data_IF_005986652639
#
_entry.id   IF_005986652639
#
_cell.length_a   1.000
_cell.length_b   1.000
_cell.length_c   1.000
_cell.angle_alpha   90.00
_cell.angle_beta   90.00
_cell.angle_gamma   90.00
#
_symmetry.space_group_name_H-M   'P 1'
#
loop_
_entity.id
_entity.type
_entity.pdbx_description
1 polymer ?
#
# COMPACT_ATOMS: atom_id res chain seq x y z
N UNK A 1 0.08 23.51 11.72
CA UNK A 1 0.90 22.83 10.73
C UNK A 1 0.69 21.59 10.10
N UNK A 2 0.94 21.26 8.75
CA UNK A 2 0.44 20.06 7.90
C UNK A 2 1.13 19.29 8.09
N UNK A 3 0.77 17.91 9.11
CA UNK A 3 1.84 16.64 8.98
C UNK A 3 1.75 16.11 7.64
N UNK A 4 3.27 16.04 7.82
CA UNK A 4 3.76 14.95 6.85
C UNK A 4 3.08 13.98 6.21
N UNK A 5 3.17 13.61 5.11
CA UNK A 5 2.58 12.19 5.10
C UNK A 5 3.78 11.30 5.92
N UNK A 6 3.80 10.17 6.32
CA UNK A 6 4.34 9.36 6.34
C UNK A 6 5.55 8.60 5.27
N UNK A 7 6.80 8.13 5.32
CA UNK A 7 7.43 7.58 4.69
C UNK A 7 6.96 5.87 4.44
N UNK A 8 6.83 5.70 3.45
CA UNK A 8 6.66 4.64 2.95
C UNK A 8 7.58 3.56 3.68
N UNK A 9 7.68 1.78 3.88
CA UNK A 9 8.46 1.29 4.21
C UNK A 9 9.60 1.20 3.78
N UNK A 10 9.80 1.00 2.18
CA UNK A 10 11.37 1.05 1.17
C UNK A 10 11.48 2.58 1.53
N UNK A 11 10.91 3.61 2.24
CA UNK A 11 11.80 4.83 2.21
C UNK A 11 12.31 4.83 3.59
N UNK A 12 11.72 4.30 4.43
CA UNK A 12 12.25 3.76 6.25
C UNK A 12 13.21 2.81 6.01
N UNK A 13 13.57 2.31 5.37
CA UNK A 13 14.48 1.40 4.98
C UNK A 13 15.54 1.76 4.75
N UNK A 14 15.15 2.79 3.52
CA UNK A 14 16.57 3.37 2.75
C UNK A 14 16.68 4.49 4.16
N UNK A 15 15.99 5.44 4.94
CA UNK A 15 16.61 6.42 5.50
C UNK A 15 17.23 5.81 6.75
N UNK A 16 16.66 4.69 7.71
CA UNK A 16 17.62 4.13 8.44
C UNK A 16 19.22 3.48 8.24
N UNK A 17 19.23 3.04 6.73
CA UNK A 17 20.30 2.06 6.28
C UNK A 17 21.21 3.08 6.12
N UNK A 18 21.11 5.25 5.16
CA UNK A 18 21.68 5.61 5.15
C UNK A 18 22.50 5.90 6.73
N UNK A 19 21.20 6.67 7.64
CA UNK A 19 21.29 7.19 8.27
C UNK A 19 22.47 6.31 9.45
N UNK A 20 22.57 4.88 9.50
CA UNK A 20 23.25 4.27 10.16
C UNK A 20 24.52 4.06 10.28
N UNK A 21 25.00 3.99 8.25
CA UNK A 21 26.22 4.29 7.96
C UNK A 21 26.98 5.55 8.35
N UNK A 22 26.13 7.18 8.25
CA UNK A 22 26.89 7.97 8.67
C UNK A 22 27.18 8.13 9.52
N UNK A 23 25.87 7.44 11.25
CA UNK A 23 25.98 8.16 12.36
C UNK A 23 27.18 6.72 13.05
N UNK A 24 27.29 5.74 12.37
CA UNK A 24 28.18 4.33 12.69
C UNK A 24 29.76 4.72 12.35
N UNK A 25 30.00 5.75 11.45
CA UNK A 25 31.29 6.57 10.64
C UNK A 25 31.52 7.65 11.54
N UNK A 26 30.61 7.78 12.68
CA UNK A 26 31.26 9.37 13.85
C UNK A 26 31.08 10.72 13.29
N UNK A 27 29.79 10.82 12.04
CA UNK A 27 29.52 11.54 11.47
C UNK A 27 28.44 12.22 12.75
N UNK A 28 28.07 13.04 13.04
CA UNK A 28 27.41 14.17 13.82
C UNK A 28 26.54 13.99 13.15
N UNK A 29 24.69 13.92 13.58
CA UNK A 29 23.37 13.83 13.16
C UNK A 29 22.92 14.55 12.13
N UNK A 30 23.26 15.79 12.87
CA UNK A 30 23.20 16.72 11.52
C UNK A 30 23.77 17.04 10.21
N UNK A 31 24.89 16.76 10.63
CA UNK A 31 25.95 16.63 9.41
C UNK A 31 25.52 14.93 8.64
N UNK A 32 25.38 14.23 8.94
CA UNK A 32 24.35 12.54 8.20
C UNK A 32 23.02 12.74 7.53
N UNK A 33 22.01 13.74 8.14
CA UNK A 33 21.28 14.30 7.84
C UNK A 33 21.12 15.30 6.18
N UNK A 34 22.47 16.40 6.76
CA UNK A 34 22.42 17.18 5.39
C UNK A 34 23.07 16.22 4.45
N UNK A 35 23.67 14.87 4.35
CA UNK A 35 24.18 14.05 3.28
C UNK A 35 23.06 13.83 2.58
N UNK A 36 21.98 13.07 3.37
CA UNK A 36 21.29 12.35 2.98
C UNK A 36 20.10 13.49 2.24
N UNK A 37 20.27 14.56 2.75
CA UNK A 37 19.14 15.31 2.03
C UNK A 37 19.58 15.89 0.60
N UNK A 38 20.97 16.02 0.42
CA UNK A 38 21.28 16.58 -0.93
C UNK A 38 21.46 15.27 -1.76
N UNK A 39 21.41 14.03 -1.26
CA UNK A 39 21.72 13.20 -2.41
C UNK A 39 20.38 11.73 -2.68
N UNK A 40 18.93 12.41 -2.28
CA UNK A 40 17.94 11.84 -2.32
C UNK A 40 16.82 12.23 -3.40
N UNK A 41 16.37 11.39 -4.23
CA UNK A 41 15.82 12.06 -5.24
C UNK A 41 14.27 12.33 -4.88
N UNK A 42 13.59 11.61 -3.70
CA UNK A 42 12.48 11.69 -3.61
C UNK A 42 12.33 12.63 -2.33
N UNK A 43 11.35 13.81 -2.85
CA UNK A 43 11.34 14.95 -1.99
C UNK A 43 10.48 14.78 -1.10
N UNK A 44 9.87 13.87 -0.66
CA UNK A 44 9.63 13.46 0.83
C UNK A 44 10.22 12.91 1.53
N UNK A 45 11.65 12.46 1.52
CA UNK A 45 12.61 11.75 2.52
C UNK A 45 13.44 13.19 2.40
N UNK A 46 13.64 14.05 1.40
CA UNK A 46 14.67 15.31 1.32
C UNK A 46 13.48 16.17 2.29
N UNK A 47 12.83 16.21 2.28
CA UNK A 47 12.01 17.41 3.33
C UNK A 47 11.77 16.62 4.84
N UNK A 48 11.79 15.45 4.55
CA UNK A 48 11.82 15.24 6.73
C UNK A 48 13.22 15.19 7.01
N UNK A 49 14.25 14.90 6.22
CA UNK A 49 15.87 15.13 6.81
C UNK A 49 15.90 16.42 6.81
N UNK A 50 15.65 17.26 6.24
CA UNK A 50 15.43 18.86 6.34
C UNK A 50 14.57 19.17 7.58
N UNK A 51 13.64 19.44 7.67
CA UNK A 51 12.97 19.57 9.18
C UNK A 51 13.23 19.14 10.12
N UNK A 52 13.75 17.67 10.15
CA UNK A 52 14.55 16.81 10.77
C UNK A 52 16.18 17.36 11.64
N UNK A 53 16.89 18.08 10.63
CA UNK A 53 17.62 18.96 11.02
C UNK A 53 17.68 19.76 11.26
N UNK A 54 16.07 21.04 10.85
CA UNK A 54 16.24 22.15 11.70
C UNK A 54 16.05 21.75 12.65
N UNK A 55 15.06 21.11 13.19
CA UNK A 55 14.76 20.95 14.75
C UNK A 55 15.51 20.55 15.83
N UNK A 56 16.40 19.85 15.00
CA UNK A 56 17.93 19.43 16.20
C UNK A 56 18.54 20.73 16.07
N UNK A 57 18.67 21.50 15.03
CA UNK A 57 19.74 22.35 14.86
C UNK A 57 19.07 23.59 16.40
N UNK A 58 17.78 23.86 16.13
CA UNK A 58 16.66 24.67 16.92
C UNK A 58 16.48 23.78 18.39
N UNK A 59 17.44 22.90 19.02
CA UNK A 59 18.48 22.23 20.52
C UNK A 59 17.32 21.34 20.49
N UNK A 60 16.18 20.52 19.66
CA UNK A 60 15.37 19.52 19.95
C UNK A 60 16.34 17.80 20.44
N UNK A 61 15.82 17.40 21.49
CA UNK A 61 16.74 15.82 21.17
C UNK A 61 16.34 14.94 19.93
N UNK A 62 16.95 14.33 19.59
CA UNK A 62 16.78 13.40 18.40
C UNK A 62 15.44 13.05 17.96
N UNK A 63 14.46 12.37 19.29
CA UNK A 63 13.82 11.35 19.03
C UNK A 63 12.77 12.17 18.99
N UNK A 64 12.46 13.89 19.46
CA UNK A 64 11.64 14.52 19.91
C UNK A 64 11.70 15.58 18.12
N UNK A 65 12.85 15.70 17.51
CA UNK A 65 13.12 16.21 16.16
C UNK A 65 12.28 15.70 15.41
N UNK A 66 12.48 14.04 15.71
CA UNK A 66 12.16 12.72 14.58
C UNK A 66 10.52 12.83 14.47
N UNK A 67 10.21 12.65 15.91
CA UNK A 67 8.41 13.04 16.25
C UNK A 67 7.68 13.68 15.42
N UNK A 68 8.38 15.32 15.36
CA UNK A 68 8.12 16.46 14.92
C UNK A 68 7.87 16.67 13.57
N UNK A 69 8.42 15.81 13.10
CA UNK A 69 8.75 15.41 10.78
C UNK A 69 7.20 15.31 11.27
N UNK A 70 6.70 14.08 11.91
CA UNK A 70 5.36 13.32 11.40
C UNK A 70 5.51 12.34 10.15
N UNK A 71 7.33 12.11 9.76
CA UNK A 71 7.18 11.65 8.97
C UNK A 71 7.52 9.73 9.31
N UNK A 72 7.75 9.51 10.45
CA UNK A 72 8.33 8.98 10.91
C UNK A 72 7.41 8.10 12.19
N UNK A 73 7.38 6.55 11.90
CA UNK A 73 6.22 5.64 12.57
C UNK A 73 6.72 5.56 13.94
N UNK A 74 5.57 5.67 15.05
CA UNK A 74 6.19 5.96 16.55
C UNK A 74 6.89 4.98 17.48
N UNK A 75 6.96 3.63 16.86
CA UNK A 75 8.01 2.47 16.94
C UNK A 75 9.11 2.98 17.16
N UNK A 76 9.90 3.65 15.30
CA UNK A 76 10.97 4.13 14.86
C UNK A 76 11.50 5.33 16.03
N UNK A 77 10.45 6.58 16.66
CA UNK A 77 10.89 7.56 17.17
C UNK A 77 10.97 7.46 18.60
N UNK A 78 10.67 5.96 18.96
CA UNK A 78 10.40 5.29 21.07
C UNK A 78 11.88 4.87 20.98
N UNK A 79 12.33 3.58 19.38
CA UNK A 79 13.78 2.98 19.47
C UNK A 79 15.03 4.48 19.73
N UNK A 80 14.30 5.50 18.97
CA UNK A 80 15.72 6.72 18.57
C UNK A 80 15.74 7.29 20.03
N UNK A 81 14.57 7.75 20.64
CA UNK A 81 15.17 8.17 21.75
C UNK A 81 15.53 7.13 23.13
N UNK A 82 15.47 6.20 22.97
CA UNK A 82 16.10 5.59 23.83
C UNK A 82 17.50 5.15 23.22
N UNK A 83 17.66 5.04 22.13
CA UNK A 83 18.89 4.77 21.67
C UNK A 83 19.83 6.01 21.77
N UNK A 84 19.22 7.20 21.92
CA UNK A 84 20.03 8.80 22.48
C UNK A 84 20.13 8.46 23.81
N UNK A 85 19.60 8.00 24.50
CA UNK A 85 19.76 8.23 26.25
C UNK A 85 20.97 7.09 26.53
N UNK A 86 20.94 6.12 25.50
CA UNK A 86 22.02 4.91 25.97
C UNK A 86 22.97 4.73 25.16
N UNK A 87 23.33 6.06 24.06
CA UNK A 87 24.50 6.10 23.56
C UNK A 87 24.86 5.03 21.98
N UNK A 88 23.72 4.22 21.77
CA UNK A 88 24.35 3.32 20.71
C UNK A 88 23.04 3.69 19.65
N UNK A 89 23.06 4.92 18.66
CA UNK A 89 21.78 5.03 17.40
C UNK A 89 22.35 4.26 16.93
N UNK A 90 24.06 4.11 16.24
CA UNK A 90 24.27 3.37 14.85
C UNK A 90 23.95 1.86 15.57
N UNK A 91 23.85 1.74 16.30
CA UNK A 91 23.44 0.02 16.15
C UNK A 91 21.75 -0.18 15.97
N UNK A 92 21.11 0.92 16.89
CA UNK A 92 19.51 1.28 17.18
C UNK A 92 19.21 1.59 15.12
N UNK A 93 19.53 2.40 14.73
CA UNK A 93 19.38 2.96 13.34
C UNK A 93 19.77 1.61 12.41
N UNK A 94 20.69 0.77 12.25
CA UNK A 94 20.93 -0.74 11.85
C UNK A 94 19.63 -1.48 11.88
N UNK A 95 19.41 -1.87 13.35
CA UNK A 95 18.34 -2.80 13.74
C UNK A 95 16.69 -2.36 13.19
N UNK A 96 16.64 -1.02 13.14
CA UNK A 96 15.40 -0.31 12.13
C UNK A 96 15.60 -0.65 11.02
N UNK A 97 16.58 -0.25 10.21
CA UNK A 97 16.82 -0.23 8.69
C UNK A 97 16.37 -1.58 8.52
N UNK A 98 17.19 -3.10 8.78
CA UNK A 98 17.42 -4.57 8.59
C UNK A 98 15.20 -4.93 9.05
N UNK A 99 14.74 -4.23 10.17
CA UNK A 99 13.03 -4.33 10.34
C UNK A 99 12.56 -3.77 8.90
N UNK A 100 12.27 -2.61 8.83
CA UNK A 100 11.67 -1.68 7.60
C UNK A 100 12.11 -2.72 6.44
N UNK A 101 13.14 -2.83 6.25
CA UNK A 101 13.43 -3.93 4.83
C UNK A 101 13.28 -4.82 5.19
N UNK A 102 13.34 -5.86 6.09
CA UNK A 102 12.00 -7.33 5.95
C UNK A 102 10.48 -7.61 5.96
N UNK A 103 10.05 -6.05 6.36
CA UNK A 103 8.81 -5.43 6.25
C UNK A 103 8.41 -5.22 4.86
N UNK A 104 9.26 -4.34 3.94
CA UNK A 104 9.42 -4.20 2.82
C UNK A 104 9.40 -5.63 1.77
N UNK A 105 10.42 -5.99 2.05
CA UNK A 105 10.00 -7.31 1.58
C UNK A 105 8.76 -8.56 1.91
N UNK A 106 8.37 -8.60 2.83
CA UNK A 106 7.14 -8.57 3.07
C UNK A 106 5.77 -8.34 2.49
N UNK A 107 5.71 -7.72 2.36
CA UNK A 107 5.10 -6.34 1.54
C UNK A 107 5.04 -6.97 0.04
N UNK A 108 5.77 -7.02 -0.10
CA UNK A 108 6.33 -7.23 -1.50
C UNK A 108 5.42 -8.79 -2.11
N UNK A 109 6.15 -9.69 -1.10
CA UNK A 109 5.70 -11.00 -1.43
C UNK A 109 4.04 -11.41 -1.02
N UNK A 110 3.37 -10.75 0.06
CA UNK A 110 2.23 -10.10 0.16
C UNK A 110 1.20 -10.22 -1.14
N UNK A 111 1.94 -9.15 -1.84
CA UNK A 111 1.07 -8.22 -2.59
C UNK A 111 1.46 -9.34 -3.99
N UNK A 112 2.48 -10.37 -4.16
CA UNK A 112 2.47 -11.12 -5.31
C UNK A 112 1.80 -12.16 -5.26
N UNK A 113 1.62 -12.64 -4.13
CA UNK A 113 0.87 -13.98 -3.44
C UNK A 113 -0.88 -13.53 -3.99
N UNK A 114 -1.28 -12.08 -3.15
CA UNK A 114 -2.44 -12.54 -3.69
C UNK A 114 -2.85 -12.15 -5.05
N UNK A 115 -2.12 -11.46 -6.00
CA UNK A 115 -2.67 -11.62 -7.64
C UNK A 115 -2.88 -12.94 -8.10
N UNK A 116 -2.83 -14.25 -7.57
CA UNK A 116 -3.43 -15.27 -8.02
C UNK A 116 -4.96 -15.22 -7.40
N UNK A 117 -5.28 -15.27 -6.40
CA UNK A 117 -6.71 -15.24 -5.73
C UNK A 117 -7.59 -14.00 -6.64
N UNK A 118 -6.72 -12.82 -6.92
CA UNK A 118 -7.89 -11.55 -7.30
C UNK A 118 -7.66 -12.01 -9.24
N UNK A 119 -7.06 -12.95 -10.19
CA UNK A 119 -6.91 -13.19 -11.15
C UNK A 119 -8.10 -14.50 -11.15
N UNK A 120 -8.39 -15.34 -10.28
CA UNK A 120 -9.09 -16.54 -10.07
C UNK A 120 -10.54 -15.61 -9.94
N UNK A 121 -10.75 -14.82 -8.92
CA UNK A 121 -11.85 -14.20 -8.88
C UNK A 121 -12.38 -13.50 -9.59
N UNK A 122 -11.66 -12.76 -10.62
CA UNK A 122 -12.10 -12.12 -12.29
C UNK A 122 -12.64 -12.88 -13.05
N UNK A 123 -11.75 -14.42 -13.27
CA UNK A 123 -12.23 -15.38 -14.00
C UNK A 123 -13.95 -16.01 -13.76
N UNK A 124 -13.53 -16.10 -12.31
CA UNK A 124 -15.40 -16.63 -11.83
C UNK A 124 -16.01 -15.55 -11.91
N UNK A 125 -16.13 -14.71 -11.78
CA UNK A 125 -17.06 -13.26 -12.53
C UNK A 125 -17.10 -13.28 -13.75
N UNK A 126 -16.55 -13.63 -14.74
CA UNK A 126 -16.76 -13.48 -16.17
C UNK A 126 -17.12 -14.83 -16.44
N UNK A 127 -16.83 -15.63 -15.96
CA UNK A 127 -17.68 -16.98 -16.25
C UNK A 127 -19.23 -16.69 -16.10
N UNK A 128 -19.42 -16.28 -14.75
CA UNK A 128 -20.98 -16.13 -14.57
C UNK A 128 -21.28 -15.48 -15.24
N UNK A 129 -20.60 -13.83 -15.53
CA UNK A 129 -21.62 -13.31 -16.73
C UNK A 129 -21.78 -13.79 -17.88
N UNK A 130 -20.79 -14.15 -18.25
CA UNK A 130 -20.85 -14.89 -19.97
C UNK A 130 -21.54 -15.92 -19.79
N UNK A 131 -22.01 -16.82 -19.05
CA UNK A 131 -22.97 -17.96 -18.55
C UNK A 131 -24.72 -17.26 -18.85
N UNK A 132 -24.92 -16.21 -17.83
CA UNK A 132 -26.14 -15.24 -18.01
C UNK A 132 -26.34 -14.75 -19.40
N UNK A 133 -25.25 -14.18 -19.99
CA UNK A 133 -25.42 -13.14 -21.49
C UNK A 133 -25.37 -13.95 -22.36
N UNK A 134 -24.61 -15.14 -22.66
CA UNK A 134 -24.52 -15.77 -23.77
C UNK A 134 -25.32 -17.33 -23.96
N UNK A 135 -24.90 -17.88 -22.69
CA UNK A 135 -26.36 -19.11 -22.72
C UNK A 135 -27.32 -19.15 -22.02
N UNK A 136 -27.80 -18.64 -20.92
CA UNK A 136 -28.93 -18.70 -20.87
C UNK A 136 -30.05 -17.81 -21.86
N UNK A 137 -29.40 -17.19 -22.42
CA UNK A 137 -30.69 -16.73 -23.29
C UNK A 137 -30.97 -17.50 -24.69
N UNK A 138 -30.03 -18.55 -25.19
CA UNK A 138 -29.75 -19.37 -26.17
C UNK A 138 -31.03 -20.53 -25.54
N UNK A 139 -30.92 -20.84 -24.15
CA UNK A 139 -31.50 -21.78 -23.70
C UNK A 139 -33.66 -21.59 -23.66
N UNK A 140 -33.91 -20.47 -23.56
CA UNK A 140 -35.05 -19.58 -23.09
C UNK A 140 -35.94 -20.46 -24.45
N UNK A 141 -36.17 -20.46 -25.66
CA UNK A 141 -37.12 -20.40 -26.54
C UNK A 141 -37.02 -22.43 -26.23
N UNK A 142 -36.48 -22.74 -25.66
CA UNK A 142 -36.13 -24.99 -25.26
C UNK A 142 -37.23 -24.82 -24.15
N UNK A 143 -36.73 -23.45 -23.47
CA UNK A 143 -37.53 -23.59 -21.90
C UNK A 143 -39.12 -23.21 -22.12
N UNK A 144 -39.46 -23.00 -23.04
CA UNK A 144 -40.71 -22.60 -23.10
C UNK A 144 -41.93 -23.72 -23.45
N UNK A 145 -42.74 -23.61 -22.06
CA UNK A 145 -44.14 -24.53 -21.62
C UNK A 145 -43.43 -26.02 -21.06
N UNK A 146 -42.46 -25.63 -19.60
CA UNK A 146 -42.19 -26.31 -19.13
C UNK A 146 -41.93 -25.80 -17.79
N UNK A 147 -43.22 -26.36 -16.83
CA UNK A 147 -42.62 -25.61 -15.25
C UNK A 147 -41.35 -25.89 -14.56
N UNK A 148 -40.95 -24.49 -14.72
CA UNK A 148 -39.65 -24.01 -14.12
C UNK A 148 -39.55 -24.21 -12.79
N UNK A 149 -38.42 -24.83 -12.05
CA UNK A 149 -38.26 -24.70 -10.47
C UNK A 149 -37.93 -23.51 -10.15
N UNK A 150 -38.75 -22.58 -9.16
CA UNK A 150 -38.44 -21.35 -8.91
C UNK A 150 -36.77 -20.71 -8.88
N UNK A 151 -35.96 -21.90 -9.01
CA UNK A 151 -34.78 -21.06 -9.01
C UNK A 151 -34.14 -20.44 -10.44
N UNK A 152 -35.00 -21.55 -11.48
CA UNK A 152 -34.58 -21.07 -12.71
C UNK A 152 -35.12 -20.39 -13.22
N UNK A 153 -36.67 -20.15 -12.35
CA UNK A 153 -37.11 -18.76 -12.35
C UNK A 153 -36.70 -17.55 -12.32
N UNK A 154 -35.75 -17.26 -11.02
CA UNK A 154 -34.79 -16.32 -10.60
C UNK A 154 -33.93 -15.89 -11.56
N UNK A 155 -32.96 -17.17 -12.16
CA UNK A 155 -31.98 -16.96 -12.57
C UNK A 155 -32.25 -16.36 -13.88
N UNK A 156 -33.73 -16.71 -14.45
CA UNK A 156 -33.94 -16.00 -16.31
C UNK A 156 -34.21 -14.56 -15.71
N UNK A 157 -34.63 -13.85 -14.49
CA UNK A 157 -35.27 -13.17 -14.25
C UNK A 157 -34.00 -11.95 -14.18
N UNK A 158 -33.06 -13.02 -13.39
CA UNK A 158 -31.73 -12.14 -13.36
C UNK A 158 -31.06 -11.87 -14.91
N UNK A 159 -30.97 -12.81 -15.42
CA UNK A 159 -30.40 -12.68 -16.78
C UNK A 159 -31.26 -11.74 -17.67
N UNK A 160 -32.67 -11.55 -17.76
CA UNK A 160 -33.05 -10.87 -18.60
C UNK A 160 -33.44 -9.20 -18.06
N UNK A 161 -32.94 -9.03 -16.87
CA UNK A 161 -32.47 -7.55 -15.87
C UNK A 161 -31.50 -7.46 -16.83
N UNK A 162 -30.05 -8.17 -16.34
CA UNK A 162 -28.78 -8.19 -16.98
C UNK A 162 -28.76 -7.80 -18.88
N UNK A 163 -29.58 -8.16 -19.66
CA UNK A 163 -29.55 -8.42 -20.69
C UNK A 163 -30.33 -7.23 -21.34
N UNK A 164 -31.53 -6.74 -20.79
CA UNK A 164 -31.95 -5.30 -20.82
C UNK A 164 -30.84 -4.01 -20.74
N UNK A 165 -30.05 -4.37 -19.64
CA UNK A 165 -29.01 -3.04 -19.40
C UNK A 165 -27.53 -3.82 -19.69
N UNK A 166 -27.73 -4.35 -21.30
CA UNK A 166 -26.21 -5.05 -22.14
C UNK A 166 -25.48 -3.86 -21.97
N UNK A 167 -25.76 -2.93 -22.62
CA UNK A 167 -25.62 -1.23 -22.88
C UNK A 167 -24.57 -0.73 -21.58
N UNK A 168 -24.94 -1.06 -20.70
CA UNK A 168 -24.28 -0.56 -19.07
C UNK A 168 -23.36 -1.75 -18.66
N UNK A 169 -23.38 -2.93 -19.61
CA UNK A 169 -21.89 -4.03 -20.13
C UNK A 169 -20.85 -3.41 -20.13
N UNK A 170 -20.33 -2.46 -21.08
CA UNK A 170 -19.04 -2.12 -21.47
C UNK A 170 -19.05 -1.06 -20.12
N UNK A 171 -19.95 -0.27 -19.65
CA UNK A 171 -19.52 0.96 -18.29
C UNK A 171 -19.52 -0.50 -17.00
N UNK A 172 -19.77 -1.23 -16.55
CA UNK A 172 -20.02 -1.96 -16.15
C UNK A 172 -18.63 -2.86 -16.02
N UNK A 173 -18.07 -3.00 -17.07
CA UNK A 173 -16.70 -3.76 -17.06
C UNK A 173 -15.50 -2.74 -17.43
N UNK A 174 -15.72 -1.54 -17.13
CA UNK A 174 -15.07 -0.56 -17.55
C UNK A 174 -14.94 -0.33 -15.70
N UNK A 175 -15.90 -0.13 -15.06
CA UNK A 175 -15.81 -0.19 -13.79
C UNK A 175 -15.07 -1.38 -12.96
N UNK A 176 -15.06 -2.48 -13.22
CA UNK A 176 -14.69 -4.01 -12.98
C UNK A 176 -12.99 -3.49 -13.08
N UNK A 177 -13.42 -3.27 -14.54
CA UNK A 177 -11.85 -2.75 -14.91
C UNK A 177 -10.98 -1.52 -13.81
N UNK A 178 -11.15 -0.60 -13.97
CA UNK A 178 -11.25 0.49 -13.14
C UNK A 178 -10.94 -0.14 -11.34
N UNK A 179 -11.50 -0.69 -11.02
CA UNK A 179 -11.84 -1.29 -9.56
C UNK A 179 -10.55 -2.31 -9.53
N UNK A 180 -10.50 -2.69 -10.61
CA UNK A 180 -9.55 -4.03 -10.86
C UNK A 180 -7.94 -3.09 -10.63
N UNK A 181 -7.77 -2.27 -11.56
CA UNK A 181 -6.46 -1.49 -11.75
C UNK A 181 -6.31 -0.87 -10.51
N UNK A 182 -7.57 0.25 -9.50
CA UNK A 182 -7.29 0.62 -8.17
C UNK A 182 -7.05 -0.52 -7.03
N UNK A 183 -7.62 -1.91 -7.30
CA UNK A 183 -7.38 -2.73 -6.26
C UNK A 183 -5.32 -3.16 -6.53
N UNK A 184 -5.13 -3.17 -7.80
CA UNK A 184 -3.70 -3.56 -7.93
C UNK A 184 -2.75 -2.29 -7.66
N UNK A 185 -3.28 -1.08 -7.79
CA UNK A 185 -2.64 -0.16 -8.03
C UNK A 185 -2.30 0.85 -6.34
N UNK A 186 -3.15 0.09 -5.87
CA UNK A 186 -3.36 0.97 -4.02
C UNK A 186 -2.86 -0.48 -3.12
N UNK A 187 -1.34 -0.25 -3.03
CA UNK A 187 -0.96 -1.16 -1.75
C UNK A 187 -2.29 -1.30 -0.69
N UNK A 188 -2.63 -2.10 0.04
CA UNK A 188 -3.94 -2.74 1.18
C UNK A 188 -3.06 -2.23 2.37
N UNK A 189 -2.12 -1.41 2.41
CA UNK A 189 -1.58 -0.90 3.66
C UNK A 189 -2.06 0.26 3.49
N UNK A 190 -3.39 0.90 4.60
CA UNK A 190 -3.57 1.77 5.22
C UNK A 190 -4.31 1.15 6.25
N UNK A 191 -4.81 0.20 6.53
CA UNK A 191 -5.70 -0.25 7.84
C UNK A 191 -4.76 -1.08 9.06
N UNK A 192 -3.57 -0.35 9.78
CA UNK A 192 -3.10 -1.33 10.90
C UNK A 192 -2.45 -0.29 11.02
#
# INVERSE_FOLDING_TARGET
MKKQKKLGTAGLADFFRQFSVLVSSGLPVAGALEIMETDETDQRFSRACRLFKQRMTDGMAIGDAMEETGAFPELAVQMIRSAEIGGHLGKTTMKLSEHYEKEHRTEGKIRSAMLYPKILIFMMIFLVLFVFLAILPTLEPLLKGVKLPLLTRTLMEISHFLYRYRYFLPAAALILFTVWKFLITRPVVRLL
#
